data_IF_982684277745
#
_entry.id   IF_982684277745
#
_cell.length_a   1.000
_cell.length_b   1.000
_cell.length_c   1.000
_cell.angle_alpha   90.00
_cell.angle_beta   90.00
_cell.angle_gamma   90.00
#
_symmetry.space_group_name_H-M   'P 1'
#
loop_
_entity.id
_entity.type
_entity.pdbx_description
1 polymer ?
#
# COMPACT_ATOMS: atom_id res chain seq x y z
N UNK A 1 -17.76 8.79 0.32
CA UNK A 1 -16.35 8.20 0.79
C UNK A 1 -16.85 6.97 1.98
N UNK A 2 -16.34 5.84 2.07
CA UNK A 2 -16.72 4.38 2.87
C UNK A 2 -15.40 3.84 2.98
N UNK A 3 -14.75 4.24 4.16
CA UNK A 3 -13.59 3.12 4.20
C UNK A 3 -14.58 1.64 4.27
N UNK A 4 -13.40 0.91 3.20
CA UNK A 4 -13.54 -0.54 3.41
C UNK A 4 -12.20 -0.98 3.51
N UNK A 5 -11.24 -1.00 3.42
CA UNK A 5 -9.92 -1.35 4.10
C UNK A 5 -9.40 -0.17 5.10
N UNK A 6 -8.65 -1.08 6.23
CA UNK A 6 -8.17 -0.57 7.28
C UNK A 6 -7.09 -1.00 7.72
N UNK A 7 -5.81 -0.11 7.87
CA UNK A 7 -4.71 -0.64 8.71
C UNK A 7 -3.64 0.38 9.46
N UNK A 8 -3.32 0.07 10.65
CA UNK A 8 -2.17 0.95 11.54
C UNK A 8 -0.81 0.46 10.99
N UNK A 9 0.04 1.71 10.70
CA UNK A 9 1.42 1.31 10.89
C UNK A 9 1.73 0.47 12.25
N UNK A 10 2.68 -0.68 12.27
CA UNK A 10 3.33 -0.67 13.88
C UNK A 10 4.95 -0.31 13.62
N UNK A 11 5.18 -0.75 12.55
CA UNK A 11 6.78 -0.33 12.36
C UNK A 11 7.35 -0.13 11.17
N UNK A 12 7.96 0.54 10.92
CA UNK A 12 8.75 0.72 9.60
C UNK A 12 10.52 0.01 9.19
N UNK A 13 10.68 -0.60 8.56
CA UNK A 13 11.95 -1.03 8.25
C UNK A 13 12.81 -0.04 7.99
N UNK A 14 14.37 -0.24 8.76
CA UNK A 14 15.36 1.19 8.30
C UNK A 14 15.60 1.74 6.77
N UNK A 15 15.42 0.70 5.76
CA UNK A 15 15.59 0.96 4.70
C UNK A 15 14.15 1.04 3.91
N UNK A 16 13.18 1.59 4.53
CA UNK A 16 11.53 1.01 3.46
C UNK A 16 11.54 2.43 2.96
N UNK A 17 12.60 3.77 3.13
CA UNK A 17 12.66 4.72 2.35
C UNK A 17 13.60 4.45 1.02
N UNK A 18 14.33 3.60 1.02
CA UNK A 18 14.78 2.88 -0.57
C UNK A 18 14.34 3.08 -1.67
N UNK A 19 13.18 2.79 -1.41
CA UNK A 19 12.59 2.89 -2.76
C UNK A 19 11.64 3.56 -2.82
N UNK A 20 11.62 4.84 -2.11
CA UNK A 20 11.24 6.13 -2.35
C UNK A 20 11.29 6.49 -4.08
N UNK A 21 12.22 6.70 -4.03
CA UNK A 21 13.06 7.17 -5.08
C UNK A 21 12.44 6.42 -6.44
N UNK A 22 12.31 4.94 -6.24
CA UNK A 22 11.82 4.57 -7.24
C UNK A 22 10.27 4.15 -7.15
N UNK A 23 9.68 5.82 -6.28
CA UNK A 23 8.44 5.69 -6.46
C UNK A 23 7.57 4.04 -6.05
N UNK A 24 7.80 3.64 -5.39
CA UNK A 24 7.51 2.26 -4.88
C UNK A 24 7.73 2.20 -3.65
N UNK A 25 6.79 1.68 -2.57
CA UNK A 25 6.55 1.16 -1.19
C UNK A 25 6.00 -0.46 -0.85
N UNK A 26 6.56 -1.29 -0.20
CA UNK A 26 5.93 -2.69 0.09
C UNK A 26 5.80 -2.20 1.52
N UNK A 27 4.77 -2.84 1.66
CA UNK A 27 3.96 -3.02 2.74
C UNK A 27 3.52 -4.54 2.97
N UNK A 28 3.92 -4.57 4.28
CA UNK A 28 3.65 -6.27 5.07
C UNK A 28 2.93 -6.05 5.88
N UNK A 29 2.05 -7.26 6.67
CA UNK A 29 1.41 -7.77 8.27
C UNK A 29 3.24 -8.42 8.80
N UNK A 30 2.85 -8.64 10.30
CA UNK A 30 3.67 -8.95 10.89
C UNK A 30 4.15 -9.99 10.88
N UNK A 31 4.08 -11.10 9.75
CA UNK A 31 4.41 -12.00 8.95
C UNK A 31 5.46 -11.87 7.93
N UNK A 32 5.44 -10.95 7.82
CA UNK A 32 6.85 -10.47 6.82
C UNK A 32 8.13 -11.62 6.65
N UNK A 33 8.90 -11.55 5.79
CA UNK A 33 10.03 -12.44 6.13
C UNK A 33 11.11 -11.37 6.73
N UNK A 34 12.04 -11.98 7.15
CA UNK A 34 13.10 -11.30 8.28
C UNK A 34 13.94 -10.05 7.10
N UNK A 35 14.05 -10.77 5.79
CA UNK A 35 15.22 -10.01 5.11
C UNK A 35 14.28 -9.38 4.38
N UNK A 36 12.89 -9.14 4.21
CA UNK A 36 12.30 -7.67 3.84
C UNK A 36 11.39 -6.71 4.67
N UNK A 37 11.53 -6.92 5.91
CA UNK A 37 11.38 -6.07 6.94
C UNK A 37 11.91 -4.70 7.00
N UNK A 38 13.50 -5.18 6.59
CA UNK A 38 13.69 -3.41 6.79
C UNK A 38 13.76 -3.20 5.57
N UNK A 39 12.74 -3.51 4.48
CA UNK A 39 12.52 -2.49 3.48
C UNK A 39 11.01 -1.83 3.44
N UNK A 40 10.11 -2.72 4.22
CA UNK A 40 8.96 -2.95 3.83
C UNK A 40 8.44 -2.02 5.59
N UNK A 41 7.02 -1.44 5.01
CA UNK A 41 6.32 -0.76 6.01
C UNK A 41 5.18 -2.11 7.05
N UNK A 42 5.62 -2.37 8.48
CA UNK A 42 4.85 -3.43 8.61
C UNK A 42 3.87 -2.95 9.38
N UNK A 43 2.52 -3.74 8.86
CA UNK A 43 1.42 -2.87 9.67
C UNK A 43 0.50 -4.31 9.85
N UNK A 44 -0.78 -3.21 11.18
CA UNK A 44 -1.76 -4.89 11.81
C UNK A 44 -3.16 -4.33 11.62
N UNK A 45 -3.98 -4.92 11.78
CA UNK A 45 -5.62 -5.13 11.74
C UNK A 45 -5.93 -4.52 10.64
N UNK A 46 -5.20 -5.56 9.84
CA UNK A 46 -5.70 -5.55 7.89
C UNK A 46 -7.29 -5.77 8.23
N UNK A 47 -8.10 -4.89 7.86
CA UNK A 47 -9.43 -5.25 7.58
C UNK A 47 -9.88 -4.66 6.71
N UNK A 48 -10.40 -5.73 6.26
CA UNK A 48 -10.69 -5.79 4.29
C UNK A 48 -12.13 -6.31 4.24
N UNK A 49 -12.94 -4.91 4.11
CA UNK A 49 -14.16 -5.18 3.75
C UNK A 49 -14.91 -5.69 2.40
N UNK A 50 -13.95 -4.77 1.29
CA UNK A 50 -14.29 -4.41 -0.14
C UNK A 50 -13.13 -5.42 -0.65
N UNK A 51 -13.34 -4.76 -2.35
CA UNK A 51 -12.75 -5.28 -2.95
C UNK A 51 -11.91 -4.12 -3.37
N UNK A 52 -10.40 -3.86 -3.91
CA UNK A 52 -9.92 -2.71 -4.17
C UNK A 52 -9.84 -2.95 -5.86
N UNK A 53 -9.98 -1.39 -6.29
CA UNK A 53 -10.51 -1.36 -7.90
C UNK A 53 -9.99 0.39 -8.10
N UNK A 54 -9.63 0.32 -9.61
CA UNK A 54 -9.21 1.33 -10.26
C UNK A 54 -10.34 3.06 -9.62
N UNK A 55 -9.45 3.78 -9.01
CA UNK A 55 -10.85 4.92 -8.98
C UNK A 55 -10.62 4.98 -6.99
N UNK A 56 -10.68 4.15 -6.68
CA UNK A 56 -10.79 3.90 -4.95
C UNK A 56 -10.03 5.10 -5.06
N UNK A 57 -9.50 5.71 -3.20
CA UNK A 57 -8.66 6.65 -2.94
C UNK A 57 -8.01 5.88 -1.50
N UNK A 58 -6.51 5.78 -1.96
CA UNK A 58 -5.73 5.01 -1.06
C UNK A 58 -5.38 6.31 -0.22
N UNK A 59 -5.36 6.07 1.21
CA UNK A 59 -4.59 7.28 2.06
C UNK A 59 -3.86 6.77 3.04
N UNK A 60 -2.98 7.43 3.35
CA UNK A 60 -1.87 7.08 3.88
C UNK A 60 -1.55 8.47 4.65
N UNK A 61 -1.32 8.59 6.03
CA UNK A 61 -1.46 9.72 6.92
C UNK A 61 -2.10 10.68 6.57
N UNK A 62 -1.91 12.06 5.90
CA UNK A 62 -2.24 13.36 5.58
C UNK A 62 -2.67 13.44 4.07
N UNK A 63 -1.81 12.35 3.22
CA UNK A 63 -2.20 12.02 1.80
C UNK A 63 -3.01 11.05 1.49
N UNK A 64 -3.48 11.63 0.36
CA UNK A 64 -4.56 10.97 -0.51
C UNK A 64 -3.94 10.59 -1.98
N UNK A 65 -4.00 9.49 -2.58
CA UNK A 65 -3.77 8.58 -4.19
C UNK A 65 -4.72 8.34 -4.32
N UNK A 66 -5.05 8.41 -5.69
CA UNK A 66 -6.07 7.88 -6.47
C UNK A 66 -4.96 6.53 -6.78
N UNK A 67 -6.16 5.30 -6.82
CA UNK A 67 -5.95 3.60 -7.70
C UNK A 67 -5.90 4.45 -9.15
N UNK A 68 -5.04 4.23 -9.89
CA UNK A 68 -5.14 4.09 -11.05
C UNK A 68 -5.29 2.27 -11.88
N UNK A 69 -4.80 1.68 -11.01
CA UNK A 69 -4.57 -0.17 -11.47
C UNK A 69 -4.53 -0.64 -10.05
N UNK A 70 -5.44 -1.65 -10.26
CA UNK A 70 -5.11 -2.86 -9.16
C UNK A 70 -4.51 -4.00 -9.85
N UNK A 71 -4.00 -4.76 -9.60
CA UNK A 71 -3.00 -5.97 -9.67
C UNK A 71 -4.53 -7.43 -9.25
N UNK A 72 -4.62 -8.19 -10.26
CA UNK A 72 -5.20 -9.71 -9.39
C UNK A 72 -5.27 -10.23 -8.35
N UNK A 73 -3.86 -9.94 -7.75
CA UNK A 73 -3.79 -11.16 -6.57
C UNK A 73 -3.34 -10.11 -5.63
N UNK A 74 -3.49 -8.23 -5.68
CA UNK A 74 -3.95 -7.23 -4.63
C UNK A 74 -4.72 -8.02 -3.51
N UNK A 75 -6.11 -7.93 -3.69
CA UNK A 75 -6.90 -8.39 -2.78
C UNK A 75 -6.29 -9.94 -2.55
N UNK A 76 -5.89 -10.74 -2.89
CA UNK A 76 -5.89 -11.53 -1.93
C UNK A 76 -4.74 -12.10 -1.26
N UNK A 77 -3.40 -11.16 -1.96
CA UNK A 77 -2.10 -10.77 -0.91
C UNK A 77 -2.21 -9.83 0.31
N UNK A 78 -3.57 -8.99 0.04
CA UNK A 78 -3.64 -7.73 0.94
C UNK A 78 -4.74 -8.64 2.29
N UNK A 79 -5.10 -9.88 2.01
CA UNK A 79 -5.91 -10.81 3.05
C UNK A 79 -5.50 -11.82 3.78
N UNK A 80 -4.29 -12.31 2.99
CA UNK A 80 -3.66 -13.56 3.78
C UNK A 80 -2.50 -12.92 4.07
N UNK A 81 -1.63 -12.32 3.80
CA UNK A 81 -0.58 -11.69 4.06
C UNK A 81 -0.01 -10.26 4.64
N UNK A 82 -1.49 -9.34 4.52
CA UNK A 82 -0.95 -7.64 4.19
C UNK A 82 -0.14 -7.47 3.52
N UNK A 83 -0.10 -7.82 2.19
CA UNK A 83 1.11 -7.58 1.50
C UNK A 83 0.61 -6.85 0.07
N UNK A 84 1.26 -5.89 -0.08
CA UNK A 84 0.90 -5.33 -0.87
C UNK A 84 2.32 -4.20 -1.74
N UNK A 85 2.23 -3.81 -3.10
CA UNK A 85 3.31 -3.21 -3.57
C UNK A 85 2.33 -2.23 -4.04
N UNK A 86 2.82 -0.78 -3.55
CA UNK A 86 2.24 0.48 -4.12
C UNK A 86 3.34 1.23 -4.93
N UNK A 87 2.81 1.44 -6.01
CA UNK A 87 3.78 2.29 -7.31
C UNK A 87 2.85 3.64 -7.33
N UNK A 88 3.59 4.69 -7.18
CA UNK A 88 3.27 6.00 -7.33
C UNK A 88 3.73 6.46 -8.70
N UNK A 89 3.15 5.44 -10.18
CA UNK A 89 4.12 6.08 -11.11
C UNK A 89 2.96 6.38 -12.11
N UNK A 90 1.78 6.52 -11.64
CA UNK A 90 0.38 6.55 -12.49
C UNK A 90 0.56 5.09 -13.43
N UNK A 91 1.10 4.38 -13.19
CA UNK A 91 1.26 2.97 -14.11
C UNK A 91 1.09 3.24 -15.94
N UNK A 92 1.96 4.59 -15.88
CA UNK A 92 2.39 4.84 -17.36
C UNK A 92 3.04 4.05 -18.13
N UNK A 93 3.81 3.04 -17.90
CA UNK A 93 4.17 1.80 -18.56
C UNK A 93 3.03 0.52 -19.03
N UNK A 94 2.37 0.73 -18.54
CA UNK A 94 1.15 -0.38 -18.87
C UNK A 94 1.56 -1.70 -17.81
N UNK A 95 2.33 -1.60 -16.86
CA UNK A 95 3.07 -2.36 -15.81
C UNK A 95 1.60 -3.26 -15.25
N UNK A 96 1.48 -4.44 -15.58
CA UNK A 96 0.29 -5.71 -14.79
C UNK A 96 0.50 -6.20 -13.88
N UNK A 97 1.50 -5.97 -12.76
CA UNK A 97 1.75 -6.34 -11.84
C UNK A 97 1.05 -7.00 -11.18
N UNK A 98 0.94 -9.16 -10.94
CA UNK A 98 -1.09 -9.09 -10.18
C UNK A 98 -0.26 -9.04 -8.55
N UNK A 99 0.15 -8.64 -8.01
CA UNK A 99 0.60 -7.99 -6.55
C UNK A 99 0.50 -6.84 -6.33
N UNK A 100 1.07 -5.86 -7.24
CA UNK A 100 0.87 -4.33 -7.30
C UNK A 100 -0.40 -3.08 -7.46
N UNK A 101 -0.55 -2.53 -7.04
CA UNK A 101 -1.18 -1.11 -6.95
C UNK A 101 -1.02 -0.35 -7.41
N UNK A 102 -1.45 0.65 -8.41
CA UNK A 102 -0.41 1.70 -9.14
C UNK A 102 -1.60 2.68 -8.51
N UNK A 103 -0.95 3.99 -7.97
CA UNK A 103 -1.56 5.35 -7.57
C UNK A 103 -1.03 6.22 -8.51
N UNK A 104 -1.54 7.13 -8.83
CA UNK A 104 -1.40 8.73 -9.28
C UNK A 104 0.26 8.83 -8.88
N UNK A 105 0.79 9.16 -9.98
CA UNK A 105 2.13 10.09 -9.90
C UNK A 105 2.08 11.40 -8.69
N UNK A 106 2.47 11.33 -7.02
CA UNK A 106 2.66 12.03 -6.68
C UNK A 106 3.13 11.71 -5.52
N UNK A 107 4.06 13.10 -4.80
CA UNK A 107 5.35 11.98 -3.74
C UNK A 107 4.73 11.51 -2.46
N UNK A 108 5.87 10.58 -2.36
CA UNK A 108 5.59 9.57 -0.87
C UNK A 108 5.41 10.55 -0.06
N UNK A 109 4.68 10.48 0.97
CA UNK A 109 4.48 10.84 2.35
C UNK A 109 5.68 9.83 3.37
N UNK A 110 5.76 10.61 4.28
CA UNK A 110 6.56 10.11 5.18
C UNK A 110 5.58 9.25 6.33
N UNK A 111 5.64 8.25 6.86
CA UNK A 111 4.77 7.35 7.80
C UNK A 111 5.55 7.58 9.05
N UNK A 112 4.57 7.56 10.36
CA UNK A 112 5.38 6.61 11.45
C UNK A 112 4.56 5.53 12.24
N UNK A 113 5.41 5.16 12.95
CA UNK A 113 4.39 3.67 13.90
C UNK A 113 3.39 4.62 14.51
N UNK A 114 2.16 3.88 14.34
CA UNK A 114 0.50 4.59 15.29
C UNK A 114 -0.19 5.35 13.59
N UNK A 115 0.26 5.65 12.35
CA UNK A 115 -0.46 5.90 11.30
C UNK A 115 -1.62 5.03 10.92
N UNK A 116 -2.76 5.68 10.51
CA UNK A 116 -3.57 4.95 9.59
C UNK A 116 -3.52 4.99 8.46
N UNK A 117 -3.20 3.78 7.75
CA UNK A 117 -3.29 3.84 6.16
C UNK A 117 -5.00 3.18 5.58
N UNK A 118 -5.83 3.30 4.74
CA UNK A 118 -7.03 3.18 4.62
C UNK A 118 -7.23 3.52 3.18
N UNK A 119 -7.94 2.48 2.60
CA UNK A 119 -8.79 2.60 1.31
C UNK A 119 -10.41 3.00 1.29
N UNK A 120 -10.84 4.23 0.49
CA UNK A 120 -11.94 4.51 0.75
C UNK A 120 -12.60 4.65 -0.79
N UNK A 121 -14.03 4.27 -1.13
CA UNK A 121 -14.27 4.29 -2.19
C UNK A 121 -15.34 6.21 -2.26
N UNK A 122 -14.71 6.95 -3.06
CA UNK A 122 -15.06 7.98 -3.23
C UNK A 122 -16.35 8.47 -3.36
#
# INVERSE_FOLDING_TARGET
>A
MKKYYSTTVQELGVNVHSFKDAKMLIMFNENAPEELREYCILHRGNKLEDTVQPGDIFKMGSAEYKIVYAGCEVQKNLRDLGHITLRFNNNEEGEGLEGSLYLEDKPIVDVVPGDEISIVRP
#
